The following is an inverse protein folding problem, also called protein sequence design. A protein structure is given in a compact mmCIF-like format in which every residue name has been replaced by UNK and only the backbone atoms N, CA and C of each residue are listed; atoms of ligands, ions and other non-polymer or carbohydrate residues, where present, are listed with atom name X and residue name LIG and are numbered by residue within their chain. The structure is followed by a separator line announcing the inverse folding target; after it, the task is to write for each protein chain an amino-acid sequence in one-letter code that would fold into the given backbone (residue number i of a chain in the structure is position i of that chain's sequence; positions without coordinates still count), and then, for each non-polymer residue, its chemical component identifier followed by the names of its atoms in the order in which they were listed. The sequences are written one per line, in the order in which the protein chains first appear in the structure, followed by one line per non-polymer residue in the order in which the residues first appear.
data_IF_137736921023
#
_entry.id   IF_137736921023
#
_cell.length_a   1.000
_cell.length_b   1.000
_cell.length_c   1.000
_cell.angle_alpha   90.00
_cell.angle_beta   90.00
_cell.angle_gamma   90.00
#
_symmetry.space_group_name_H-M   'P 1'
#
loop_
_entity.id
_entity.type
_entity.pdbx_description
1 polymer ?
#
# COMPACT_ATOMS: atom_id res chain seq x y z
N UNK A 1 -4.36 9.60 9.27
CA UNK A 1 -5.63 8.82 9.96
C UNK A 1 -6.19 10.30 11.13
N UNK A 2 -5.19 10.62 12.19
CA UNK A 2 -5.25 11.54 13.29
C UNK A 2 -6.60 12.84 12.98
N UNK A 3 -6.75 12.95 11.52
CA UNK A 3 -7.70 14.08 10.75
C UNK A 3 -9.25 13.42 10.60
N UNK A 4 -9.11 11.92 10.40
CA UNK A 4 -10.21 11.20 10.16
C UNK A 4 -11.14 11.47 11.34
N UNK A 5 -10.78 10.79 12.29
CA UNK A 5 -10.97 10.87 13.42
C UNK A 5 -11.69 12.01 14.26
N UNK A 6 -10.79 13.17 14.23
CA UNK A 6 -11.52 14.52 13.83
C UNK A 6 -13.33 15.16 13.26
N UNK A 7 -12.88 14.46 12.30
CA UNK A 7 -14.29 14.77 11.15
C UNK A 7 -15.39 13.44 11.66
N UNK A 8 -15.36 12.21 12.36
CA UNK A 8 -16.06 11.72 12.84
C UNK A 8 -15.30 10.32 13.35
N UNK A 9 -15.51 10.55 14.80
CA UNK A 9 -14.94 9.77 15.90
C UNK A 9 -15.14 9.03 16.07
N UNK A 10 -16.44 8.45 15.65
CA UNK A 10 -17.39 6.92 16.02
C UNK A 10 -16.97 6.05 14.84
N UNK A 11 -16.71 5.90 14.53
CA UNK A 11 -16.38 5.15 12.93
C UNK A 11 -15.37 4.70 12.24
N UNK A 12 -14.16 5.40 13.64
CA UNK A 12 -12.95 4.65 12.89
C UNK A 12 -12.08 3.85 13.59
N UNK A 13 -11.87 2.68 13.47
CA UNK A 13 -10.43 1.67 14.14
C UNK A 13 -9.45 1.88 13.47
N UNK A 14 -7.96 2.10 13.77
CA UNK A 14 -7.24 2.77 13.28
C UNK A 14 -6.17 1.46 14.09
N UNK A 15 -5.20 0.30 13.40
CA UNK A 15 -4.79 -0.95 13.62
C UNK A 15 -3.10 -0.43 13.02
N UNK A 16 -2.13 -0.39 13.69
CA UNK A 16 -0.46 -0.83 13.55
C UNK A 16 -0.09 -2.30 13.66
N UNK A 17 0.87 -2.43 13.07
CA UNK A 17 1.44 -3.81 13.31
C UNK A 17 1.42 -4.61 15.24
N UNK A 18 1.50 -3.87 15.71
CA UNK A 18 1.38 -4.17 17.34
C UNK A 18 0.53 -4.49 17.94
N UNK A 19 -1.17 -3.88 17.18
CA UNK A 19 -2.28 -4.16 17.27
C UNK A 19 -2.80 -5.12 16.36
N UNK A 20 -2.34 -5.01 15.42
CA UNK A 20 -2.96 -6.51 13.97
C UNK A 20 -2.33 -6.36 13.21
N UNK A 21 -0.91 -7.87 13.61
CA UNK A 21 -0.03 -8.29 12.30
C UNK A 21 -1.39 -8.72 11.09
N UNK A 22 -0.99 -7.85 9.71
CA UNK A 22 -1.68 -8.25 8.85
C UNK A 22 -1.46 -9.84 8.17
N UNK A 23 -0.17 -9.69 8.36
CA UNK A 23 0.19 -11.73 7.73
C UNK A 23 -0.28 -12.69 8.32
N UNK A 24 -1.04 -12.26 9.86
CA UNK A 24 -1.30 -13.30 10.18
C UNK A 24 -3.35 -13.39 9.99
N UNK A 25 -3.22 -14.59 9.24
CA UNK A 25 -4.74 -14.80 8.81
C UNK A 25 -6.12 -15.16 9.59
N UNK A 26 -5.74 -15.50 11.08
CA UNK A 26 -6.50 -15.25 12.24
C UNK A 26 -6.74 -14.31 12.57
N UNK A 27 -5.78 -13.30 13.12
CA UNK A 27 -5.84 -12.36 13.61
C UNK A 27 -6.91 -11.22 12.81
N UNK A 28 -6.40 -11.36 11.47
CA UNK A 28 -7.07 -10.27 10.59
C UNK A 28 -8.57 -10.75 10.54
N UNK A 29 -9.18 -12.05 10.54
CA UNK A 29 -10.56 -12.45 10.42
C UNK A 29 -11.32 -12.38 11.85
N UNK A 30 -10.49 -12.53 12.83
CA UNK A 30 -11.28 -12.20 14.06
C UNK A 30 -10.84 -10.53 14.41
N UNK A 31 -10.13 -9.93 14.09
CA UNK A 31 -10.50 -8.42 14.05
C UNK A 31 -11.78 -7.75 12.91
N UNK A 32 -11.47 -8.45 11.83
CA UNK A 32 -12.91 -7.83 10.85
C UNK A 32 -13.97 -7.96 11.89
N UNK A 33 -14.24 -9.61 11.88
CA UNK A 33 -15.35 -9.84 12.69
C UNK A 33 -16.19 -9.44 13.96
N UNK A 34 -15.04 -8.84 14.83
CA UNK A 34 -15.24 -8.41 15.81
C UNK A 34 -15.67 -6.40 15.73
N UNK A 35 -15.06 -6.30 14.75
CA UNK A 35 -15.50 -4.74 14.67
C UNK A 35 -16.53 -4.63 13.51
N UNK A 36 -16.97 -5.30 13.19
CA UNK A 36 -18.21 -5.33 11.83
C UNK A 36 -17.78 -4.08 11.25
N UNK A 37 -16.68 -4.30 10.85
CA UNK A 37 -15.81 -3.36 9.67
C UNK A 37 -17.05 -3.37 8.16
N UNK A 38 -17.77 -1.99 7.63
CA UNK A 38 -17.96 -1.89 6.71
C UNK A 38 -17.39 -1.77 5.25
N UNK A 39 -16.09 -1.22 5.71
CA UNK A 39 -14.92 -0.72 4.68
C UNK A 39 -13.24 -0.89 5.12
N UNK A 40 -12.56 -1.63 4.95
CA UNK A 40 -11.10 -1.62 5.28
C UNK A 40 -10.10 -0.88 4.14
N UNK A 41 -9.67 -0.46 4.97
CA UNK A 41 -8.85 0.55 4.28
C UNK A 41 -7.28 0.03 4.43
N UNK A 42 -6.50 -0.69 3.66
CA UNK A 42 -5.13 -1.39 4.08
C UNK A 42 -4.23 -0.88 2.59
N UNK A 43 -3.78 0.11 4.08
CA UNK A 43 -2.50 1.20 4.01
C UNK A 43 -0.88 0.22 4.63
N UNK A 44 -1.12 -1.37 4.61
CA UNK A 44 0.16 -1.88 4.89
C UNK A 44 0.89 -2.44 3.78
N UNK A 45 2.06 -1.77 3.86
CA UNK A 45 3.22 -2.22 2.98
C UNK A 45 4.82 -2.27 3.23
N UNK A 46 5.16 -3.39 2.49
CA UNK A 46 6.52 -3.08 2.46
C UNK A 46 7.31 -2.49 1.34
N UNK A 47 7.36 -1.28 2.09
CA UNK A 47 7.54 0.34 0.80
C UNK A 47 8.99 0.39 0.35
N UNK A 48 10.08 -0.62 1.04
CA UNK A 48 11.32 0.03 1.19
C UNK A 48 11.65 -0.99 -0.62
N UNK A 49 11.46 -0.46 -1.54
CA UNK A 49 11.81 -1.16 -2.83
C UNK A 49 13.26 -1.72 -2.92
N UNK A 50 14.60 -1.15 -2.11
CA UNK A 50 15.92 -1.70 -2.48
C UNK A 50 16.08 -3.14 -1.52
N UNK A 51 15.57 -2.92 -0.70
CA UNK A 51 15.41 -3.56 0.64
C UNK A 51 14.76 -5.02 -0.10
N UNK A 52 13.81 -4.62 -0.81
CA UNK A 52 12.86 -5.61 -1.21
C UNK A 52 13.34 -6.55 -2.11
N UNK A 53 14.69 -6.64 -2.78
CA UNK A 53 15.35 -7.26 -3.97
C UNK A 53 16.31 -8.21 -2.89
N UNK A 54 16.99 -7.65 -1.60
CA UNK A 54 16.94 -8.55 -0.82
C UNK A 54 15.75 -9.72 -0.08
N UNK A 55 15.06 -9.16 0.24
CA UNK A 55 13.90 -9.62 0.91
C UNK A 55 12.91 -9.84 0.11
N UNK A 56 12.74 -10.97 -0.44
CA UNK A 56 11.65 -11.31 -1.69
C UNK A 56 10.14 -11.49 -0.81
N UNK A 57 10.79 -12.49 0.06
CA UNK A 57 9.64 -13.62 0.92
C UNK A 57 9.00 -12.50 1.98
N UNK A 58 9.51 -11.54 2.48
CA UNK A 58 9.50 -10.70 3.54
C UNK A 58 8.13 -9.34 2.56
N UNK A 59 8.99 -9.09 1.40
CA UNK A 59 7.90 -8.31 0.63
C UNK A 59 6.48 -9.03 0.20
N UNK A 60 6.71 -10.09 -0.38
CA UNK A 60 5.95 -11.27 -0.86
C UNK A 60 4.62 -11.13 0.63
N UNK A 61 5.38 -11.63 1.60
CA UNK A 61 4.09 -12.20 2.87
C UNK A 61 3.35 -10.68 2.97
N UNK A 62 3.91 -9.52 2.97
CA UNK A 62 3.20 -8.04 3.22
C UNK A 62 2.45 -7.27 2.40
N UNK A 63 2.79 -7.84 0.85
CA UNK A 63 2.18 -7.46 -0.26
C UNK A 63 1.47 -8.05 -0.39
N UNK A 64 1.32 -9.20 -1.00
CA UNK A 64 0.45 -10.42 -1.25
C UNK A 64 -0.19 -11.00 -0.73
N UNK A 65 0.59 -12.04 0.67
CA UNK A 65 -0.47 -12.53 2.04
C UNK A 65 -1.22 -11.40 2.61
N UNK A 66 -0.40 -10.33 2.82
CA UNK A 66 -1.68 -9.41 4.07
C UNK A 66 -2.48 -9.04 3.54
N UNK A 67 -2.69 -8.22 1.74
CA UNK A 67 -3.89 -8.06 0.63
C UNK A 67 -4.48 -9.05 0.76
N UNK A 68 -4.11 -10.55 0.61
CA UNK A 68 -5.22 -11.51 0.46
C UNK A 68 -5.54 -11.88 1.62
N UNK A 69 -5.53 -11.36 3.33
CA UNK A 69 -5.62 -11.97 3.96
C UNK A 69 -6.90 -11.10 4.62
N UNK A 70 -6.39 -9.81 3.66
CA UNK A 70 -7.91 -8.55 3.94
C UNK A 70 -8.83 -9.26 3.08
N UNK A 71 -8.49 -9.58 2.40
CA UNK A 71 -9.83 -9.04 1.22
C UNK A 71 -10.46 -11.02 1.59
N UNK A 72 -9.71 -11.66 1.76
CA UNK A 72 -10.82 -12.73 2.17
C UNK A 72 -11.84 -12.50 3.77
N UNK A 73 -10.63 -11.77 4.75
CA UNK A 73 -12.07 -11.28 5.31
C UNK A 73 -12.67 -10.35 5.53
N UNK A 74 -12.81 -9.45 4.30
CA UNK A 74 -13.98 -8.47 3.99
C UNK A 74 -14.58 -9.55 2.97
N UNK A 75 -14.44 -10.33 2.24
CA UNK A 75 -15.45 -11.00 1.61
C UNK A 75 -16.24 -11.90 2.34
N UNK A 76 -16.18 -12.71 4.00
CA UNK A 76 -16.41 -13.27 4.56
C UNK A 76 -17.48 -12.44 5.26
N UNK A 77 -17.26 -10.82 5.68
CA UNK A 77 -17.89 -9.98 6.39
C UNK A 77 -18.74 -9.21 5.69
N UNK A 78 -18.76 -9.02 4.44
CA UNK A 78 -19.38 -8.52 3.20
C UNK A 78 -18.53 -6.86 3.26
N UNK A 79 -17.82 -7.12 3.35
CA UNK A 79 -17.28 -5.38 3.59
C UNK A 79 -16.40 -5.15 2.71
N UNK A 80 -16.34 -3.96 1.91
CA UNK A 80 -15.39 -3.48 1.12
C UNK A 80 -13.90 -3.33 1.13
N UNK A 81 -13.59 -3.71 0.57
CA UNK A 81 -11.74 -3.41 0.94
C UNK A 81 -11.36 -2.49 -0.17
N UNK A 82 -10.58 -1.27 0.31
CA UNK A 82 -10.01 -0.13 -0.54
C UNK A 82 -8.41 -1.11 0.06
N UNK A 83 -7.74 -1.02 -1.19
CA UNK A 83 -6.40 -1.63 -0.99
C UNK A 83 -5.69 -0.32 -1.84
N UNK A 84 -4.09 0.26 -1.14
CA UNK A 84 -3.40 0.96 -1.36
C UNK A 84 -2.55 0.51 -2.76
N UNK A 85 -2.02 0.57 -4.09
CA UNK A 85 -1.05 0.10 -4.63
C UNK A 85 -0.36 1.39 -5.23
N UNK A 86 0.57 1.09 -6.05
CA UNK A 86 1.70 1.57 -6.49
C UNK A 86 1.88 1.92 -8.52
N UNK A 87 2.62 3.15 -8.68
CA UNK A 87 2.59 2.70 -10.14
C UNK A 87 3.68 2.27 -10.96
N UNK A 88 4.56 1.46 -9.61
CA UNK A 88 5.94 0.12 -9.55
C UNK A 88 5.23 -1.08 -10.63
N UNK A 89 3.85 -1.03 -10.61
CA UNK A 89 2.67 -1.88 -11.39
C UNK A 89 3.65 -1.96 -12.84
N UNK A 90 4.23 -0.23 -13.17
CA UNK A 90 4.34 -0.53 -14.80
C UNK A 90 5.62 -0.61 -15.04
N UNK A 91 6.22 -0.52 -16.07
CA UNK A 91 7.34 -0.60 -16.97
C UNK A 91 8.04 0.87 -16.34
N UNK A 92 7.13 1.59 -16.29
CA UNK A 92 7.91 3.37 -16.40
C UNK A 92 8.25 3.65 -17.94
N UNK A 93 7.98 2.98 -19.04
CA UNK A 93 8.31 3.29 -20.26
C UNK A 93 7.17 4.75 -21.22
N UNK A 94 6.02 4.32 -20.56
CA UNK A 94 5.15 5.38 -21.41
C UNK A 94 5.52 6.58 -21.27
N UNK A 95 5.37 7.91 -22.17
CA UNK A 95 5.42 9.41 -22.24
C UNK A 95 4.60 9.87 -21.82
N UNK A 96 2.95 9.24 -21.64
CA UNK A 96 2.15 9.82 -21.07
C UNK A 96 1.59 9.40 -19.86
N UNK A 97 0.59 10.04 -19.15
CA UNK A 97 -0.28 8.88 -18.20
C UNK A 97 -0.34 7.43 -17.77
N UNK A 98 0.00 6.73 -17.51
CA UNK A 98 -1.11 5.58 -17.49
C UNK A 98 -2.28 5.30 -17.10
N UNK A 99 -3.40 4.89 -18.70
CA UNK A 99 -4.75 4.34 -17.50
C UNK A 99 -4.62 3.69 -16.73
N UNK A 100 -5.94 3.28 -16.15
CA UNK A 100 -6.13 2.14 -14.99
C UNK A 100 -6.23 0.69 -15.75
N UNK A 101 -6.62 0.69 -17.20
CA UNK A 101 -6.24 -0.55 -18.40
C UNK A 101 -5.04 -1.14 -18.67
N UNK A 102 -4.12 -0.20 -18.88
CA UNK A 102 -2.34 -0.18 -19.01
C UNK A 102 -1.68 -1.65 -18.72
N UNK A 103 -1.67 -2.12 -19.92
CA UNK A 103 -0.54 -3.49 -19.06
C UNK A 103 -0.16 -3.08 -18.13
N UNK A 104 0.33 -3.63 -17.15
CA UNK A 104 1.30 -4.16 -15.86
C UNK A 104 2.21 -5.06 -16.42
N UNK A 105 3.49 -4.23 -16.27
CA UNK A 105 4.95 -4.87 -16.37
C UNK A 105 5.93 -4.55 -15.68
N UNK A 106 5.80 -4.77 -13.96
CA UNK A 106 6.88 -4.42 -12.96
C UNK A 106 8.43 -5.10 -13.41
N UNK A 107 9.43 -4.19 -13.18
CA UNK A 107 10.64 -4.33 -12.93
C UNK A 107 11.06 -5.14 -11.72
N UNK A 108 10.86 -4.78 -10.69
CA UNK A 108 11.51 -4.92 -9.52
C UNK A 108 10.84 -5.78 -8.76
N UNK A 109 11.32 -6.31 -7.26
CA UNK A 109 10.37 -7.11 -6.79
C UNK A 109 9.30 -6.50 -5.72
N UNK A 110 9.69 -5.14 -5.88
CA UNK A 110 8.01 -4.35 -4.95
C UNK A 110 7.22 -4.47 -5.45
N UNK A 111 7.45 -3.66 -6.88
CA UNK A 111 6.67 -4.17 -8.23
C UNK A 111 5.73 -5.01 -7.92
N UNK A 112 6.83 -6.09 -8.40
CA UNK A 112 5.64 -7.65 -8.56
C UNK A 112 4.95 -8.04 -7.28
N UNK A 113 5.51 -8.17 -6.52
CA UNK A 113 4.65 -8.12 -5.18
C UNK A 113 3.21 -7.43 -4.66
N UNK A 114 3.08 -6.27 -5.24
CA UNK A 114 2.00 -5.49 -5.09
C UNK A 114 1.44 -6.07 -5.81
N UNK A 115 1.93 -5.73 -7.46
CA UNK A 115 0.83 -6.22 -8.32
C UNK A 115 0.21 -7.97 -8.09
N UNK A 116 0.86 -8.63 -7.33
CA UNK A 116 0.71 -9.72 -6.61
C UNK A 116 -0.56 -9.83 -6.08
N UNK A 117 -0.54 -8.89 -4.73
CA UNK A 117 -1.53 -8.25 -4.08
C UNK A 117 -2.60 -7.78 -4.63
N UNK A 118 -2.79 -7.03 -5.45
CA UNK A 118 -4.14 -6.56 -6.40
C UNK A 118 -4.85 -7.89 -6.88
N UNK A 119 -3.85 -8.40 -7.60
CA UNK A 119 -4.71 -9.88 -8.15
C UNK A 119 -5.41 -10.88 -7.20
N UNK A 120 -4.20 -11.07 -5.66
CA UNK A 120 -5.38 -11.21 -4.92
C UNK A 120 -6.42 -10.87 -4.35
N UNK A 121 -6.46 -9.78 -4.56
CA UNK A 121 -7.77 -8.93 -3.95
C UNK A 121 -8.71 -9.18 -4.96
N UNK A 122 -8.26 -9.10 -6.29
CA UNK A 122 -9.14 -9.08 -7.45
C UNK A 122 -9.77 -10.57 -7.66
N UNK A 123 -9.20 -11.66 -7.24
CA UNK A 123 -9.80 -12.84 -7.27
C UNK A 123 -10.58 -13.32 -6.29
N UNK A 124 -10.51 -12.31 -5.14
CA UNK A 124 -10.86 -12.70 -3.82
C UNK A 124 -12.44 -13.17 -3.59
N UNK A 125 -12.98 -12.60 -3.93
CA UNK A 125 -14.49 -12.26 -4.32
C UNK A 125 -15.21 -10.93 -3.40
N UNK A 126 -14.33 -10.50 -3.11
CA UNK A 126 -15.27 -9.56 -1.79
C UNK A 126 -14.77 -8.08 -2.95
N UNK A 127 -16.21 -7.06 -2.18
CA UNK A 127 -15.96 -6.04 -3.16
C UNK A 127 -14.84 -5.32 -3.14
N UNK A 128 -14.15 -4.58 -3.82
CA UNK A 128 -12.84 -3.83 -3.12
C UNK A 128 -12.67 -2.67 -4.22
N UNK A 129 -11.69 -1.58 -4.09
CA UNK A 129 -11.13 -0.24 -5.29
C UNK A 129 -9.52 -0.45 -4.37
N UNK A 130 -8.64 -0.73 -5.96
CA UNK A 130 -7.39 -0.83 -5.98
C UNK A 130 -7.09 1.11 -6.35
N UNK A 131 -6.21 1.67 -5.43
CA UNK A 131 -5.40 2.93 -5.86
C UNK A 131 -4.08 3.09 -5.96
N UNK A 132 -3.85 2.70 -7.58
CA UNK A 132 -2.29 2.86 -7.48
C UNK A 132 -1.76 4.20 -7.30
N UNK A 133 -0.57 4.63 -6.70
CA UNK A 133 -1.03 6.02 -6.38
C UNK A 133 1.23 5.85 -6.44
N UNK A 134 1.38 7.32 -6.20
CA UNK A 134 2.90 7.77 -6.87
C UNK A 134 3.05 8.72 -5.77
N UNK A 135 4.36 9.34 -5.51
CA UNK A 135 4.90 10.56 -4.90
C UNK A 135 4.49 11.07 -3.90
N UNK A 136 3.57 9.83 -3.18
CA UNK A 136 3.09 10.22 -1.74
C UNK A 136 4.17 11.22 -0.68
N UNK A 137 3.10 12.28 -0.28
CA UNK A 137 3.87 12.91 0.26
C UNK A 137 2.63 13.55 1.62
N UNK A 138 3.12 14.18 2.76
CA UNK A 138 2.00 14.55 3.75
C UNK A 138 3.34 15.45 4.46
N UNK A 139 1.97 16.39 5.56
CA UNK A 139 2.79 17.04 6.66
C UNK A 139 3.06 15.91 7.82
N UNK A 140 2.53 14.31 8.02
CA UNK A 140 2.43 13.16 8.81
C UNK A 140 3.73 12.14 8.08
N UNK A 141 4.86 11.86 8.88
CA UNK A 141 5.35 10.32 8.56
C UNK A 141 6.98 11.27 7.75
N UNK A 142 7.32 10.59 7.34
CA UNK A 142 8.13 10.43 6.50
C UNK A 142 8.36 10.77 4.67
N UNK A 143 9.08 11.89 3.82
CA UNK A 143 8.53 11.40 2.43
C UNK A 143 9.52 12.21 1.90
N UNK A 144 9.71 12.04 0.44
CA UNK A 144 11.04 12.68 -0.56
C UNK A 144 10.54 14.29 -0.40
N UNK A 145 9.43 14.43 0.27
CA UNK A 145 9.83 16.45 0.36
C UNK A 145 10.96 16.85 1.22
N UNK A 146 9.82 16.34 2.55
CA UNK A 146 10.52 16.12 4.25
C UNK A 146 12.06 16.02 3.34
N UNK A 147 12.46 14.97 2.84
CA UNK A 147 14.37 14.35 2.88
C UNK A 147 14.55 15.47 2.21
N UNK A 148 14.33 15.82 1.17
CA UNK A 148 14.85 17.14 0.26
C UNK A 148 15.26 18.37 0.79
N UNK A 149 13.77 19.02 1.71
CA UNK A 149 13.84 20.05 2.93
C UNK A 149 14.88 19.82 3.37
N UNK A 150 15.55 18.45 4.38
CA UNK A 150 16.01 18.51 5.46
C UNK A 150 17.57 18.28 4.65
N UNK A 151 17.64 17.90 3.43
CA UNK A 151 18.81 17.67 3.07
C UNK A 151 19.49 19.03 2.14
N UNK A 152 18.90 19.89 1.64
CA UNK A 152 19.12 21.30 1.53
C UNK A 152 19.19 22.21 2.12
N UNK A 153 18.97 22.16 3.34
CA UNK A 153 19.21 22.96 4.60
C UNK A 153 20.88 22.54 5.52
N UNK A 154 20.84 21.17 5.17
CA UNK A 154 22.37 20.24 5.34
C UNK A 154 23.34 20.30 4.07
N UNK A 155 23.03 20.63 3.21
CA UNK A 155 24.05 20.10 2.20
C UNK A 155 24.21 21.14 1.35
N UNK A 156 25.24 21.64 0.60
CA UNK A 156 25.45 22.69 -0.50
C UNK A 156 25.67 22.10 -1.21
N UNK A 157 25.40 20.19 -1.95
CA UNK A 157 25.05 19.94 -3.17
C UNK A 157 24.32 18.09 -2.69
N UNK A 158 23.35 18.50 -4.10
CA UNK A 158 22.49 17.05 -3.61
C UNK A 158 22.80 16.67 -5.26
N UNK A 159 22.78 15.17 -5.09
CA UNK A 159 22.85 14.27 -6.54
C UNK A 159 21.17 13.76 -6.17
N UNK A 160 20.60 14.06 -7.21
CA UNK A 160 18.77 13.55 -7.55
C UNK A 160 18.70 12.80 -8.85
N UNK A 161 18.37 11.21 -8.41
CA UNK A 161 18.39 11.04 -9.83
C UNK A 161 16.69 11.77 -10.96
N UNK A 162 16.60 11.73 -11.59
CA UNK A 162 15.92 13.18 -12.87
C UNK A 162 15.34 12.32 -13.74
N UNK A 163 15.75 10.77 -14.38
CA UNK A 163 14.81 9.96 -15.23
C UNK A 163 13.95 9.32 -14.62
N UNK A 164 13.22 9.64 -13.77
CA UNK A 164 12.27 8.72 -12.83
C UNK A 164 11.11 9.84 -13.18
N UNK A 165 9.82 9.54 -14.38
CA UNK A 165 8.55 10.20 -14.14
C UNK A 165 7.67 8.96 -13.63
N UNK A 166 6.68 10.30 -12.91
CA UNK A 166 5.60 9.33 -11.83
C UNK A 166 5.10 10.57 -12.28
#
# INVERSE_FOLDING_TARGET
MQRLSAVSPNNYTFTDVAELDVTDAGAVRQAVAQTRAEVIVNCAAYTNVERAEEDEAAADRLNRGAAENLARAAEANGATLIHVSTDYVFDGTAHLPYTEDAPTAPLGVYGRTKLAGERAVAESGCKYLTFRTAWLYSEYGNNFLKTMLRLTAEKERLNVVFDQAG
#
